data_IF_460812570326
#
_entry.id   IF_460812570326
#
_cell.length_a   1.000
_cell.length_b   1.000
_cell.length_c   1.000
_cell.angle_alpha   90.00
_cell.angle_beta   90.00
_cell.angle_gamma   90.00
#
_symmetry.space_group_name_H-M   'P 1'
#
loop_
_entity.id
_entity.type
_entity.pdbx_description
1 polymer ?
#
# COMPACT_ATOMS: atom_id res chain seq x y z
N UNK A 1 -24.57 25.24 76.90
CA UNK A 1 -24.08 26.33 76.06
C UNK A 1 -22.29 26.15 75.44
N UNK A 2 -21.79 26.38 74.30
CA UNK A 2 -20.83 25.79 74.21
C UNK A 2 -20.35 25.30 72.50
N UNK A 3 -20.74 25.62 71.76
CA UNK A 3 -19.97 25.52 70.08
C UNK A 3 -18.48 25.14 70.19
N UNK A 4 -18.26 24.56 69.15
CA UNK A 4 -16.71 24.69 68.86
C UNK A 4 -16.17 23.61 67.60
N UNK A 5 -17.15 24.33 66.36
CA UNK A 5 -16.20 23.98 64.48
C UNK A 5 -14.75 24.45 64.59
N UNK A 6 -13.79 23.47 64.11
CA UNK A 6 -12.82 23.80 63.41
C UNK A 6 -12.38 22.78 62.61
N UNK A 7 -11.47 22.57 61.36
CA UNK A 7 -11.85 23.04 60.34
C UNK A 7 -10.99 22.49 59.55
N UNK A 8 -11.08 22.48 57.74
CA UNK A 8 -11.13 21.48 56.50
C UNK A 8 -9.19 21.61 56.88
N UNK A 9 -8.34 21.27 55.73
CA UNK A 9 -7.61 21.17 54.94
C UNK A 9 -6.70 19.67 54.31
N UNK A 10 -6.96 19.61 52.97
CA UNK A 10 -6.11 18.87 51.83
C UNK A 10 -5.01 18.46 52.26
N UNK A 11 -4.48 17.17 51.32
CA UNK A 11 -3.10 16.55 49.81
C UNK A 11 -3.81 15.52 49.24
N UNK A 12 -4.19 16.30 47.95
CA UNK A 12 -3.50 15.83 46.65
C UNK A 12 -4.30 14.24 46.05
N UNK A 13 -4.73 14.83 44.80
CA UNK A 13 -5.58 13.98 43.41
C UNK A 13 -4.10 13.23 43.24
N UNK A 14 -3.95 11.81 42.78
CA UNK A 14 -3.84 11.19 41.67
C UNK A 14 -4.54 10.88 40.51
N UNK A 15 -4.51 11.92 39.62
CA UNK A 15 -5.07 11.81 38.15
C UNK A 15 -5.51 9.82 38.23
N UNK A 16 -7.18 9.91 37.40
CA UNK A 16 -7.44 8.84 36.49
C UNK A 16 -6.80 8.94 35.06
N UNK A 17 -5.99 8.83 34.74
CA UNK A 17 -5.37 8.32 33.14
C UNK A 17 -5.96 6.65 32.91
N UNK A 18 -6.60 6.13 33.26
CA UNK A 18 -7.32 5.32 32.47
C UNK A 18 -6.93 5.40 31.09
N UNK A 19 -5.79 5.15 30.64
CA UNK A 19 -5.86 5.17 28.98
C UNK A 19 -6.96 4.47 28.44
N UNK A 20 -7.37 5.37 27.91
CA UNK A 20 -8.86 4.90 26.81
C UNK A 20 -7.94 4.57 25.97
N UNK A 21 -7.84 3.13 25.58
CA UNK A 21 -7.64 1.95 24.84
C UNK A 21 -9.10 1.97 23.98
N UNK A 22 -9.09 2.74 23.11
CA UNK A 22 -10.08 2.35 21.79
C UNK A 22 -9.73 1.36 21.31
N UNK A 23 -10.15 0.29 21.57
CA UNK A 23 -10.06 -0.82 20.69
C UNK A 23 -10.83 -0.34 19.28
N UNK A 24 -9.80 -0.45 18.39
CA UNK A 24 -10.24 -0.33 17.10
C UNK A 24 -10.72 -2.27 16.77
N UNK A 25 -12.31 -2.29 17.25
CA UNK A 25 -12.70 -3.50 16.77
C UNK A 25 -12.73 -3.16 14.76
N UNK A 26 -11.60 -3.61 14.20
CA UNK A 26 -11.50 -3.64 13.40
C UNK A 26 -12.55 -4.63 12.36
N UNK A 27 -13.99 -3.95 11.54
CA UNK A 27 -14.69 -4.51 10.91
C UNK A 27 -13.49 -5.01 9.64
N UNK A 28 -13.82 -6.56 9.33
CA UNK A 28 -12.68 -7.20 8.04
C UNK A 28 -14.54 -7.33 7.44
N UNK A 29 -14.21 -6.67 5.62
CA UNK A 29 -15.50 -7.12 4.55
C UNK A 29 -14.16 -7.33 3.08
N UNK A 30 -14.74 -8.43 2.63
CA UNK A 30 -14.51 -8.75 0.86
C UNK A 30 -14.64 -7.68 0.25
N UNK A 31 -13.42 -7.10 0.24
CA UNK A 31 -13.94 -5.87 -1.16
C UNK A 31 -13.34 -6.30 -2.52
N UNK A 32 -12.77 -7.51 -2.74
CA UNK A 32 -12.25 -8.43 -4.36
C UNK A 32 -12.41 -9.34 -4.15
N UNK A 33 -13.19 -10.45 -5.48
CA UNK A 33 -12.68 -11.40 -5.71
C UNK A 33 -12.40 -11.87 -6.87
N UNK A 34 -12.04 -13.23 -7.18
CA UNK A 34 -12.02 -13.63 -8.32
C UNK A 34 -10.52 -13.59 -8.68
N UNK A 35 -9.82 -12.55 -7.83
CA UNK A 35 -7.95 -12.88 -7.91
C UNK A 35 -7.89 -13.82 -8.17
N UNK A 36 -6.50 -13.74 -9.02
CA UNK A 36 -5.35 -14.58 -9.63
C UNK A 36 -4.16 -15.00 -8.39
N UNK A 37 -3.80 -15.73 -7.30
CA UNK A 37 -3.17 -15.59 -6.24
C UNK A 37 -2.43 -14.01 -6.06
N UNK A 38 -3.36 -13.00 -5.52
CA UNK A 38 -2.99 -11.94 -5.15
C UNK A 38 -2.01 -11.73 -4.14
N UNK A 39 -1.25 -10.42 -4.27
CA UNK A 39 -0.41 -10.20 -3.66
C UNK A 39 -0.16 -8.52 -3.13
N UNK A 40 -0.60 -8.14 -3.75
CA UNK A 40 -0.69 -6.72 -3.20
C UNK A 40 -1.75 -5.92 -3.83
N UNK A 41 -2.13 -5.02 -3.51
CA UNK A 41 -3.19 -4.03 -3.63
C UNK A 41 -3.15 -2.59 -3.30
N UNK A 42 -3.62 -1.63 -4.59
CA UNK A 42 -3.79 -0.43 -3.91
C UNK A 42 -5.17 0.07 -4.81
N UNK A 43 -5.64 1.07 -3.61
CA UNK A 43 -6.62 2.10 -4.03
C UNK A 43 -6.72 2.81 -4.59
N UNK A 44 -7.08 3.43 -5.92
CA UNK A 44 -7.65 4.76 -6.61
C UNK A 44 -8.08 5.52 -5.84
N UNK A 45 -7.96 6.91 -6.64
CA UNK A 45 -9.05 7.80 -5.51
C UNK A 45 -10.66 7.63 -5.56
N UNK A 46 -10.93 6.88 -6.98
CA UNK A 46 -12.01 6.71 -6.81
C UNK A 46 -12.96 5.23 -6.47
N UNK A 47 -12.44 4.43 -5.62
CA UNK A 47 -12.46 3.87 -4.69
C UNK A 47 -12.05 2.33 -5.49
N UNK A 48 -11.64 2.32 -6.74
CA UNK A 48 -11.34 1.06 -7.82
C UNK A 48 -10.01 0.51 -6.89
N UNK A 49 -10.03 -0.85 -6.67
CA UNK A 49 -8.68 -1.40 -6.70
C UNK A 49 -7.93 -2.03 -7.64
N UNK A 50 -6.71 -1.78 -7.83
CA UNK A 50 -5.44 -2.15 -8.44
C UNK A 50 -4.83 -2.99 -8.15
N UNK A 51 -4.87 -4.70 -8.28
CA UNK A 51 -4.36 -5.68 -7.44
C UNK A 51 -3.65 -6.60 -8.68
N UNK A 52 -2.26 -6.29 -7.62
CA UNK A 52 -0.88 -7.59 -8.37
C UNK A 52 -0.98 -8.99 -8.07
N UNK A 53 -1.30 -9.82 -8.85
CA UNK A 53 -1.33 -11.02 -8.88
C UNK A 53 -0.17 -11.90 -9.08
N UNK A 54 0.57 -12.75 -8.66
CA UNK A 54 1.64 -13.68 -8.71
C UNK A 54 1.69 -14.39 -9.78
N UNK A 55 0.48 -14.87 -10.04
CA UNK A 55 -0.01 -15.53 -11.51
C UNK A 55 0.74 -14.98 -12.74
N UNK A 56 0.37 -13.63 -12.59
CA UNK A 56 1.39 -12.85 -13.81
C UNK A 56 0.71 -11.88 -14.45
N UNK A 57 0.00 -10.62 -13.45
CA UNK A 57 -0.91 -9.72 -14.16
C UNK A 57 -1.03 -8.81 -13.12
N UNK A 58 -1.86 -8.02 -13.38
CA UNK A 58 -3.07 -7.02 -12.70
C UNK A 58 -4.37 -7.28 -12.79
N UNK A 59 -4.74 -7.43 -11.84
CA UNK A 59 -6.77 -7.23 -12.01
C UNK A 59 -7.14 -5.73 -11.50
N UNK A 60 -7.98 -5.40 -11.94
CA UNK A 60 -9.05 -4.14 -11.56
C UNK A 60 -10.57 -4.57 -10.90
N UNK A 61 -10.61 -3.79 -9.80
CA UNK A 61 -11.97 -3.51 -9.41
C UNK A 61 -12.43 -2.90 -9.33
N UNK A 62 -13.93 -2.33 -10.05
CA UNK A 62 -14.43 -1.56 -9.51
C UNK A 62 -15.54 -1.21 -9.98
N UNK A 63 -16.84 -0.28 -9.34
CA UNK A 63 -17.99 -0.74 -9.05
C UNK A 63 -18.62 -1.93 -8.28
N UNK A 64 -17.92 -2.84 -7.95
CA UNK A 64 -18.48 -4.22 -7.17
C UNK A 64 -17.21 -5.12 -7.17
N UNK A 65 -17.24 -6.25 -6.52
CA UNK A 65 -15.87 -6.98 -5.62
C UNK A 65 -15.46 -7.92 -7.00
N UNK A 66 -16.11 -7.94 -8.01
CA UNK A 66 -15.16 -8.89 -8.95
C UNK A 66 -13.93 -8.44 -9.57
N UNK A 67 -13.38 -8.97 -9.82
CA UNK A 67 -11.90 -8.58 -10.35
C UNK A 67 -12.18 -8.76 -11.99
N UNK A 68 -11.49 -7.92 -12.87
CA UNK A 68 -11.37 -7.85 -14.30
C UNK A 68 -9.92 -7.55 -14.47
N UNK A 69 -9.16 -9.09 -14.62
CA UNK A 69 -7.86 -8.81 -15.10
C UNK A 69 -7.41 -7.91 -16.67
N UNK A 70 -6.51 -7.08 -16.08
CA UNK A 70 -6.54 -5.86 -16.81
C UNK A 70 -5.07 -5.95 -17.89
N UNK A 71 -4.17 -6.73 -17.31
CA UNK A 71 -2.41 -6.92 -17.87
C UNK A 71 -2.47 -8.47 -17.31
N UNK A 72 -1.60 -9.33 -18.24
CA UNK A 72 -1.26 -10.51 -18.09
C UNK A 72 0.52 -10.95 -18.58
N UNK A 73 0.53 -9.95 -18.68
CA UNK A 73 1.87 -9.75 -19.17
C UNK A 73 3.28 -9.53 -18.23
N UNK A 74 2.78 -9.60 -17.04
CA UNK A 74 4.38 -9.60 -16.06
C UNK A 74 4.51 -11.17 -15.44
N UNK A 75 5.90 -11.55 -15.39
CA UNK A 75 6.25 -12.64 -15.34
C UNK A 75 6.12 -13.45 -14.06
N UNK A 76 6.03 -12.61 -12.91
CA UNK A 76 5.59 -12.61 -11.90
C UNK A 76 5.60 -11.84 -10.41
N UNK A 77 4.57 -10.45 -10.56
CA UNK A 77 4.86 -9.47 -9.89
C UNK A 77 4.41 -9.73 -8.32
N UNK A 78 5.19 -9.04 -7.83
CA UNK A 78 5.31 -8.95 -6.49
C UNK A 78 4.36 -7.97 -5.66
N UNK A 79 4.75 -8.13 -4.13
CA UNK A 79 3.80 -6.90 -3.10
C UNK A 79 4.26 -5.58 -3.16
N UNK A 80 5.27 -5.04 -4.03
CA UNK A 80 5.45 -3.82 -4.26
C UNK A 80 4.70 -3.29 -5.11
N UNK A 81 3.67 -2.81 -5.31
CA UNK A 81 2.55 -1.92 -6.44
C UNK A 81 2.55 -0.76 -5.33
N UNK A 82 2.63 0.15 -6.08
CA UNK A 82 2.16 2.00 -5.66
C UNK A 82 1.50 2.69 -6.36
N UNK A 83 0.84 3.56 -6.06
CA UNK A 83 -0.21 4.78 -7.07
C UNK A 83 0.84 5.14 -7.86
N UNK A 84 0.38 5.57 -8.99
CA UNK A 84 0.89 6.49 -10.05
C UNK A 84 0.00 7.50 -10.27
N UNK A 85 -0.06 8.82 -10.14
CA UNK A 85 -1.46 9.62 -10.92
C UNK A 85 -2.59 8.91 -10.18
N UNK A 86 -4.02 9.21 -10.93
CA UNK A 86 -4.93 8.81 -10.65
C UNK A 86 -5.76 7.40 -10.99
N UNK A 87 -5.15 7.25 -12.21
CA UNK A 87 -5.26 6.14 -13.16
C UNK A 87 -4.40 4.70 -13.25
N UNK A 88 -3.45 4.68 -12.98
CA UNK A 88 -2.26 3.98 -12.88
C UNK A 88 -1.77 3.71 -11.70
N UNK A 89 -0.40 2.30 -11.82
CA UNK A 89 0.40 1.97 -10.62
C UNK A 89 1.60 1.65 -11.35
N UNK A 90 2.54 2.04 -10.21
CA UNK A 90 4.02 1.02 -10.52
C UNK A 90 4.14 -0.16 -10.19
N UNK A 91 4.75 -0.82 -10.29
CA UNK A 91 4.65 -2.45 -10.32
C UNK A 91 5.90 -3.20 -10.27
N UNK A 92 6.12 -3.69 -9.15
CA UNK A 92 7.78 -4.74 -9.23
C UNK A 92 7.02 -5.59 -9.57
N UNK A 93 7.95 -6.30 -11.21
CA UNK A 93 7.70 -7.87 -11.42
C UNK A 93 9.04 -8.39 -10.73
N UNK A 94 8.43 -9.82 -10.02
CA UNK A 94 9.94 -10.45 -9.56
C UNK A 94 10.93 -10.70 -10.62
N UNK A 95 9.92 -11.90 -11.39
CA UNK A 95 10.15 -13.11 -11.85
C UNK A 95 10.58 -12.06 -13.37
N UNK A 96 10.25 -10.81 -13.59
CA UNK A 96 10.78 -10.42 -14.96
C UNK A 96 11.61 -9.39 -14.72
N UNK A 97 12.01 -8.92 -13.59
CA UNK A 97 13.17 -7.99 -13.44
C UNK A 97 13.09 -6.56 -13.15
N UNK A 98 11.75 -6.09 -13.33
CA UNK A 98 11.41 -4.83 -13.75
C UNK A 98 10.77 -4.30 -12.64
N UNK A 99 10.64 -2.76 -12.74
CA UNK A 99 9.68 -1.80 -12.29
C UNK A 99 8.67 -1.69 -13.88
N UNK A 100 7.61 -1.83 -13.76
CA UNK A 100 6.62 -0.72 -14.71
C UNK A 100 5.55 -0.21 -14.55
N UNK A 101 5.37 0.85 -15.28
CA UNK A 101 4.02 1.87 -15.20
C UNK A 101 3.27 0.70 -15.72
N UNK A 102 1.54 0.81 -14.95
CA UNK A 102 0.56 0.16 -15.79
C UNK A 102 -0.73 1.15 -15.49
N UNK A 103 -1.45 1.15 -16.41
CA UNK A 103 -2.58 2.36 -16.76
C UNK A 103 -3.54 1.15 -16.29
N UNK A 104 -5.26 1.92 -16.32
CA UNK A 104 -6.28 1.23 -15.47
C UNK A 104 -6.82 0.62 -16.93
N UNK A 105 -6.35 1.22 -17.86
CA UNK A 105 -6.59 0.03 -19.36
C UNK A 105 -5.77 -0.87 -19.28
N UNK A 106 -4.16 -1.58 -18.59
CA UNK A 106 -3.88 -2.06 -18.94
C UNK A 106 -2.44 -2.33 -19.81
N UNK A 107 -2.13 -1.10 -19.46
CA UNK A 107 -1.20 -0.49 -21.13
C UNK A 107 0.29 -0.63 -19.85
N UNK A 108 1.20 -0.94 -19.83
CA UNK A 108 2.21 -1.34 -19.43
C UNK A 108 3.44 -0.71 -19.78
N UNK A 109 3.89 0.10 -18.91
CA UNK A 109 5.48 0.44 -19.70
C UNK A 109 6.26 -0.29 -18.70
N UNK A 110 7.80 -0.38 -19.06
CA UNK A 110 8.70 -0.61 -18.36
C UNK A 110 9.72 0.30 -18.60
N UNK A 111 9.75 0.67 -16.88
CA UNK A 111 10.73 1.76 -16.35
C UNK A 111 11.56 1.80 -15.76
N UNK A 112 11.88 0.64 -15.61
CA UNK A 112 13.86 0.14 -14.96
C UNK A 112 13.38 -1.33 -15.29
N UNK A 113 14.69 -1.75 -15.51
CA UNK A 113 14.53 -3.75 -15.85
C UNK A 113 16.46 -3.61 -15.32
N UNK A 114 16.68 -4.97 -15.10
CA UNK A 114 18.13 -5.81 -14.51
C UNK A 114 17.97 -5.16 -13.12
N UNK A 115 16.59 -5.33 -12.16
CA UNK A 115 16.90 -5.67 -10.47
C UNK A 115 16.87 -7.02 -10.41
N UNK A 116 17.86 -6.98 -9.24
CA UNK A 116 17.85 -9.06 -9.05
C UNK A 116 16.90 -9.06 -7.97
N UNK A 117 15.57 -9.78 -8.15
CA UNK A 117 14.72 -10.33 -7.54
C UNK A 117 14.04 -9.04 -6.54
N UNK A 118 13.77 -8.02 -7.48
CA UNK A 118 12.70 -7.15 -7.09
C UNK A 118 11.36 -7.46 -6.03
N UNK A 119 11.38 -6.86 -5.10
CA UNK A 119 9.98 -7.25 -3.98
C UNK A 119 8.69 -6.20 -3.32
N UNK A 120 10.35 -4.83 -2.47
CA UNK A 120 8.72 -4.13 -1.96
C UNK A 120 9.41 -2.32 -2.84
N UNK A 121 8.49 -1.91 -2.73
CA UNK A 121 8.44 -0.29 -3.44
C UNK A 121 7.84 0.94 -2.50
N UNK A 122 8.40 2.49 -2.84
CA UNK A 122 7.68 3.26 -2.36
C UNK A 122 7.83 4.29 -2.92
N UNK A 123 6.77 5.47 -3.11
CA UNK A 123 7.36 6.29 -3.75
C UNK A 123 7.16 7.33 -3.33
N UNK A 124 8.41 8.25 -3.07
CA UNK A 124 9.05 8.96 -2.41
C UNK A 124 8.01 10.58 -2.93
N UNK A 125 8.04 11.80 -1.94
CA UNK A 125 7.19 12.96 -2.65
C UNK A 125 7.95 13.53 -3.69
N UNK A 126 9.41 13.37 -4.48
CA UNK A 126 9.94 13.70 -5.27
C UNK A 126 9.80 13.07 -6.03
N UNK A 127 8.33 12.24 -6.05
CA UNK A 127 8.74 11.24 -7.15
C UNK A 127 8.85 10.48 -7.60
N UNK A 128 10.32 10.11 -7.25
CA UNK A 128 11.28 8.99 -7.20
C UNK A 128 10.51 7.58 -6.73
N UNK A 129 11.31 6.48 -7.07
CA UNK A 129 10.86 5.80 -6.51
C UNK A 129 11.83 4.25 -5.43
N UNK A 130 11.77 4.04 -4.91
CA UNK A 130 12.67 3.31 -3.74
C UNK A 130 12.58 2.02 -3.95
N UNK A 131 13.05 1.28 -4.20
CA UNK A 131 12.89 -0.48 -4.77
C UNK A 131 13.74 -1.32 -4.00
N UNK A 132 13.25 -2.16 -3.35
CA UNK A 132 13.85 -3.04 -2.28
C UNK A 132 14.11 -4.45 -3.63
N UNK A 133 15.17 -5.01 -3.24
CA UNK A 133 16.24 -6.01 -3.98
C UNK A 133 16.49 -6.97 -3.47
N UNK A 134 15.56 -8.25 -3.50
CA UNK A 134 16.29 -9.22 -2.27
C UNK A 134 17.27 -9.88 -3.29
N UNK A 135 17.48 -10.05 -4.24
CA UNK A 135 18.48 -11.18 -4.70
C UNK A 135 19.72 -9.93 -4.55
N UNK A 136 19.84 -8.72 -4.83
CA UNK A 136 20.56 -7.83 -4.95
C UNK A 136 21.18 -6.92 -3.57
N UNK A 137 20.27 -7.68 -2.25
CA UNK A 137 20.95 -7.40 -1.14
C UNK A 137 20.71 -5.38 -0.71
N UNK A 138 20.10 -4.78 -1.52
CA UNK A 138 19.62 -3.60 -1.55
C UNK A 138 18.82 -2.93 -2.34
N UNK A 139 18.67 -1.84 -1.69
CA UNK A 139 17.29 -0.97 -2.25
C UNK A 139 17.80 0.21 -3.44
N UNK A 140 17.31 0.06 -4.37
CA UNK A 140 17.70 0.94 -5.61
C UNK A 140 16.62 2.15 -5.67
N UNK A 141 17.20 3.33 -6.18
CA UNK A 141 16.19 4.83 -6.30
C UNK A 141 16.49 4.52 -7.86
N UNK A 142 14.88 4.57 -8.54
CA UNK A 142 14.75 4.97 -9.74
C UNK A 142 14.17 6.40 -9.85
N UNK A 143 14.17 7.24 -11.00
CA UNK A 143 13.84 8.89 -10.79
C UNK A 143 12.43 8.46 -12.01
N UNK A 144 11.31 8.10 -11.84
CA UNK A 144 10.26 7.82 -12.60
C UNK A 144 9.49 9.26 -13.28
N UNK A 145 10.02 10.55 -12.54
CA UNK A 145 9.47 11.70 -13.86
C UNK A 145 10.38 11.96 -14.87
N UNK A 146 11.56 10.99 -14.66
CA UNK A 146 12.47 11.05 -16.18
C UNK A 146 12.42 10.28 -17.00
N UNK A 147 11.28 9.45 -17.02
CA UNK A 147 10.93 8.42 -18.06
C UNK A 147 9.92 8.76 -18.55
N UNK A 148 10.40 9.09 -20.07
CA UNK A 148 9.31 9.40 -20.80
C UNK A 148 8.02 8.61 -20.93
N UNK A 149 7.13 8.43 -20.26
CA UNK A 149 5.68 8.25 -20.72
C UNK A 149 5.06 8.78 -21.32
#
# INVERSE_FOLDING_TARGET
MGWRRQKRYSRKETVNEQHDRKTRDGKIDVVAEGLQTPVGAIELPDGALMVSNIAGGISLVSGNILARSINNDLASPGPGIVRAGADSVYIVDYGGTTVSHVDRNGKRTVIADGLRSPVGMALAPDGSLTVATWGANAAFRIDSSRTNL
#
